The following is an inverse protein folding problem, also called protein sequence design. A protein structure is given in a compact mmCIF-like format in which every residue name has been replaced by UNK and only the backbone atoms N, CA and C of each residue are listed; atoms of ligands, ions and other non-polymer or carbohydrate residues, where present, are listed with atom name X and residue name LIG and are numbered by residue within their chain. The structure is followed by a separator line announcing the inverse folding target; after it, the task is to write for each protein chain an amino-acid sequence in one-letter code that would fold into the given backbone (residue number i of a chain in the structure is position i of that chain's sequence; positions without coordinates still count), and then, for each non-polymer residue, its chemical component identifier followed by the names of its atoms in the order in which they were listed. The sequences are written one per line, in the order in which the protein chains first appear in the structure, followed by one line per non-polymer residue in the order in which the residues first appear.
data_IF_303979218136
#
_entry.id   IF_303979218136
#
_cell.length_a   1.000
_cell.length_b   1.000
_cell.length_c   1.000
_cell.angle_alpha   90.00
_cell.angle_beta   90.00
_cell.angle_gamma   90.00
#
_symmetry.space_group_name_H-M   'P 1'
#
loop_
_entity.id
_entity.type
_entity.pdbx_description
1 polymer ?
#
# COMPACT_ATOMS: atom_id res chain seq x y z
N UNK A 1 -11.83 -18.09 -12.93
CA UNK A 1 -11.92 -16.14 -12.39
C UNK A 1 -12.10 -15.34 -13.43
N UNK A 2 -11.66 -15.86 -14.66
CA UNK A 2 -11.64 -14.57 -15.61
C UNK A 2 -13.56 -14.14 -16.37
N UNK A 3 -14.11 -16.10 -16.13
CA UNK A 3 -15.70 -15.51 -16.29
C UNK A 3 -16.44 -14.69 -14.98
N UNK A 4 -15.50 -14.98 -14.32
CA UNK A 4 -16.44 -14.26 -12.71
C UNK A 4 -16.02 -12.84 -12.84
N UNK A 5 -15.07 -12.36 -13.16
CA UNK A 5 -14.02 -10.97 -13.50
C UNK A 5 -14.97 -10.41 -14.73
N UNK A 6 -15.50 -11.08 -15.78
CA UNK A 6 -16.16 -10.13 -16.33
C UNK A 6 -17.66 -10.58 -16.57
N UNK A 7 -18.39 -11.05 -15.62
CA UNK A 7 -19.69 -10.97 -15.16
C UNK A 7 -19.70 -9.72 -14.68
N UNK A 8 -18.87 -9.18 -13.43
CA UNK A 8 -18.70 -7.43 -13.27
C UNK A 8 -18.84 -6.60 -14.69
N UNK A 9 -19.01 -7.51 -15.52
CA UNK A 9 -18.22 -5.45 -16.54
C UNK A 9 -16.45 -5.34 -16.70
N UNK A 10 -15.97 -6.20 -16.37
CA UNK A 10 -14.79 -6.08 -16.36
C UNK A 10 -14.32 -6.71 -17.55
N UNK A 11 -13.38 -5.71 -18.34
CA UNK A 11 -12.61 -6.16 -19.49
C UNK A 11 -11.30 -6.95 -19.40
N UNK A 12 -11.31 -8.49 -19.19
CA UNK A 12 -9.88 -9.18 -19.30
C UNK A 12 -9.21 -8.91 -20.42
N UNK A 13 -8.05 -8.82 -21.20
CA UNK A 13 -7.05 -7.99 -21.89
C UNK A 13 -5.68 -8.91 -21.79
N UNK A 14 -6.10 -10.37 -22.36
CA UNK A 14 -4.76 -10.96 -22.56
C UNK A 14 -3.39 -10.83 -23.65
N UNK A 15 -2.53 -10.51 -22.89
CA UNK A 15 -1.34 -9.99 -23.63
C UNK A 15 -0.71 -8.68 -23.69
N UNK A 16 0.18 -8.01 -23.55
CA UNK A 16 0.74 -6.87 -23.63
C UNK A 16 1.72 -6.97 -24.67
N UNK A 17 1.62 -5.49 -25.58
CA UNK A 17 2.46 -5.49 -26.24
C UNK A 17 3.05 -4.06 -25.53
N UNK A 18 4.65 -4.57 -25.16
CA UNK A 18 5.30 -3.35 -24.94
C UNK A 18 5.89 -2.50 -26.23
N UNK A 19 5.93 -1.30 -25.89
CA UNK A 19 6.57 -0.04 -26.38
C UNK A 19 8.09 -0.23 -26.52
N UNK A 20 9.11 -0.33 -27.17
CA UNK A 20 10.45 -0.23 -26.88
C UNK A 20 10.89 0.87 -26.31
N UNK A 21 10.26 1.91 -26.53
CA UNK A 21 10.42 3.56 -26.89
C UNK A 21 9.89 3.72 -25.23
N UNK A 22 9.16 3.59 -24.18
CA UNK A 22 8.55 3.54 -23.39
C UNK A 22 8.84 2.46 -22.57
N UNK A 23 10.10 1.85 -22.58
CA UNK A 23 10.36 0.60 -21.52
C UNK A 23 10.88 1.43 -20.40
N UNK A 24 10.99 1.69 -19.11
CA UNK A 24 11.71 1.41 -18.13
C UNK A 24 13.17 0.67 -17.83
N UNK A 25 14.16 0.88 -17.40
CA UNK A 25 14.96 0.29 -16.29
C UNK A 25 14.74 -0.62 -15.20
N UNK A 26 13.51 -2.08 -15.54
CA UNK A 26 13.00 -2.98 -14.34
C UNK A 26 14.09 -3.27 -13.41
N UNK A 27 15.83 -3.49 -14.13
CA UNK A 27 16.81 -3.87 -12.52
C UNK A 27 16.82 -2.42 -11.94
N UNK A 28 16.76 -1.65 -12.29
CA UNK A 28 16.72 -0.12 -11.39
C UNK A 28 15.31 -0.01 -10.45
N UNK A 29 14.19 -0.50 -11.41
CA UNK A 29 13.13 -0.50 -10.45
C UNK A 29 12.85 -1.62 -9.24
N UNK A 30 13.38 -2.76 -9.70
CA UNK A 30 13.12 -3.97 -8.52
C UNK A 30 14.51 -3.43 -7.45
N UNK A 31 15.42 -2.76 -8.19
CA UNK A 31 16.15 -2.61 -6.82
C UNK A 31 15.90 -1.25 -6.03
N UNK A 32 15.01 -0.68 -6.09
CA UNK A 32 13.84 0.40 -5.45
C UNK A 32 13.02 -0.14 -4.67
N UNK A 33 12.30 -1.25 -5.45
CA UNK A 33 11.42 -2.00 -4.75
C UNK A 33 12.12 -2.36 -3.40
N UNK A 34 12.86 -3.30 -4.03
CA UNK A 34 13.87 -4.94 -2.72
C UNK A 34 14.36 -3.39 -1.59
N UNK A 35 14.83 -2.28 -2.29
CA UNK A 35 14.96 -1.36 -1.26
C UNK A 35 13.94 -1.27 0.31
N UNK A 36 12.41 -1.26 -0.12
CA UNK A 36 11.64 -0.46 0.77
C UNK A 36 11.06 -1.79 1.34
N UNK A 37 11.41 -3.31 0.25
CA UNK A 37 11.24 -4.32 0.95
C UNK A 37 12.47 -5.65 1.49
N UNK A 38 13.28 -5.64 2.18
CA UNK A 38 14.39 -6.29 1.74
C UNK A 38 14.36 -7.64 2.36
N UNK A 39 13.20 -7.90 2.55
CA UNK A 39 12.74 -9.78 2.91
C UNK A 39 11.75 -9.98 2.05
N UNK A 40 11.66 -9.39 1.19
CA UNK A 40 10.34 -9.89 -0.10
C UNK A 40 10.83 -10.75 -1.09
N UNK A 41 10.25 -12.06 -0.94
CA UNK A 41 10.59 -12.77 -2.22
C UNK A 41 10.44 -12.65 -3.40
N UNK A 42 9.70 -11.86 -3.71
CA UNK A 42 8.55 -12.07 -5.32
C UNK A 42 8.37 -10.71 -5.25
N UNK A 43 9.96 -9.74 -6.04
CA UNK A 43 9.63 -8.50 -6.34
C UNK A 43 9.02 -8.41 -7.88
N UNK A 44 9.52 -9.70 -8.54
CA UNK A 44 9.50 -9.40 -9.74
C UNK A 44 8.01 -9.53 -10.54
N UNK A 45 6.85 -9.82 -10.18
CA UNK A 45 5.82 -9.21 -10.14
C UNK A 45 5.29 -8.27 -10.34
N UNK A 46 5.71 -7.68 -9.37
CA UNK A 46 5.18 -5.87 -8.82
C UNK A 46 6.00 -5.00 -9.86
N UNK A 47 7.63 -5.62 -10.13
CA UNK A 47 8.16 -4.98 -11.00
C UNK A 47 7.30 -4.92 -12.45
N UNK A 48 7.30 -6.17 -12.84
CA UNK A 48 6.32 -6.29 -14.16
C UNK A 48 5.28 -5.43 -14.54
N UNK A 49 4.37 -5.79 -13.71
CA UNK A 49 3.27 -4.79 -13.13
C UNK A 49 3.23 -3.11 -13.50
N UNK A 50 4.36 -2.82 -12.70
CA UNK A 50 4.48 -1.42 -12.54
C UNK A 50 5.24 -0.96 -13.77
N UNK A 51 6.15 -1.44 -14.34
CA UNK A 51 6.75 -1.36 -15.84
C UNK A 51 5.68 -1.24 -16.92
N UNK A 52 4.79 -2.16 -16.96
CA UNK A 52 3.41 -2.43 -17.90
C UNK A 52 2.67 -1.09 -17.71
N UNK A 53 2.00 -0.48 -16.60
CA UNK A 53 1.46 0.75 -16.24
C UNK A 53 2.20 2.27 -17.04
N UNK A 54 3.61 1.77 -16.88
CA UNK A 54 4.34 3.04 -17.45
C UNK A 54 4.45 3.14 -18.78
N UNK A 55 4.59 2.10 -19.16
CA UNK A 55 4.49 1.60 -20.85
C UNK A 55 3.17 1.79 -21.71
N UNK A 56 2.24 1.50 -21.15
CA UNK A 56 0.80 1.90 -21.04
C UNK A 56 0.69 3.28 -20.95
N UNK A 57 1.13 4.02 -20.54
CA UNK A 57 1.13 5.49 -20.49
C UNK A 57 2.28 6.11 -21.41
N UNK A 58 2.50 5.57 -21.86
CA UNK A 58 3.88 6.27 -23.45
C UNK A 58 4.30 7.51 -23.04
N UNK A 59 4.87 7.64 -21.70
CA UNK A 59 5.18 9.17 -21.24
C UNK A 59 4.19 10.24 -20.86
N UNK A 60 3.07 9.58 -20.92
CA UNK A 60 1.85 11.20 -20.63
C UNK A 60 1.99 11.13 -19.20
N UNK A 61 1.80 12.74 -19.16
CA UNK A 61 1.38 12.76 -17.54
C UNK A 61 0.04 13.31 -17.72
N UNK A 62 -0.67 12.37 -16.22
CA UNK A 62 -2.07 12.94 -16.19
C UNK A 62 -2.52 13.89 -15.22
N UNK A 63 -2.65 15.02 -16.04
CA UNK A 63 -3.41 16.26 -14.96
C UNK A 63 -4.76 16.13 -14.20
N UNK A 64 -5.48 15.04 -15.12
CA UNK A 64 -6.67 15.40 -14.57
C UNK A 64 -7.64 14.26 -14.44
N UNK A 65 -8.53 13.98 -14.02
CA UNK A 65 -9.29 12.27 -13.18
C UNK A 65 -10.26 12.05 -14.22
N UNK A 66 -10.21 13.21 -15.35
CA UNK A 66 -11.41 13.00 -16.43
C UNK A 66 -10.73 11.68 -17.48
N UNK A 67 -9.30 12.27 -17.47
CA UNK A 67 -8.89 11.98 -18.57
C UNK A 67 -8.39 10.46 -18.66
N UNK A 68 -8.54 9.29 -19.75
CA UNK A 68 -8.03 7.94 -19.53
C UNK A 68 -6.90 7.86 -19.27
N UNK A 69 -6.65 6.75 -18.23
CA UNK A 69 -5.89 6.78 -17.83
C UNK A 69 -5.43 5.45 -17.39
N UNK A 70 -4.15 4.38 -17.12
CA UNK A 70 -4.00 3.37 -16.17
C UNK A 70 -3.17 3.67 -15.02
N UNK A 71 -3.67 2.62 -13.83
CA UNK A 71 -2.99 2.41 -12.81
C UNK A 71 -2.81 1.33 -12.36
N UNK A 72 -1.64 0.97 -11.66
CA UNK A 72 -1.51 -0.24 -10.70
C UNK A 72 -2.27 -0.45 -9.42
N UNK A 73 -3.14 -1.31 -9.33
CA UNK A 73 -3.96 -0.57 -7.99
C UNK A 73 -3.22 -2.26 -6.63
N UNK A 74 -2.55 -1.66 -5.53
CA UNK A 74 -1.80 -2.51 -4.70
C UNK A 74 -2.20 -2.33 -3.74
N UNK A 75 -2.88 -3.16 -2.18
CA UNK A 75 -3.09 -3.08 -1.29
C UNK A 75 -1.85 -2.39 -0.58
N UNK A 76 -0.02 -2.46 -0.66
CA UNK A 76 1.20 -2.18 -0.21
C UNK A 76 1.34 -0.90 -0.58
N UNK A 77 1.16 -0.28 0.78
CA UNK A 77 1.45 1.05 0.67
C UNK A 77 3.22 1.32 0.71
N UNK A 78 3.95 0.43 1.24
CA UNK A 78 5.81 0.49 1.02
C UNK A 78 5.40 0.34 -1.03
N UNK A 79 4.98 -0.70 -1.49
CA UNK A 79 5.22 -0.34 -3.27
C UNK A 79 4.56 0.33 -3.71
N UNK A 80 3.34 0.94 -3.21
CA UNK A 80 3.23 2.50 -3.83
C UNK A 80 3.95 3.39 -3.42
N UNK A 81 4.43 4.08 -2.51
CA UNK A 81 5.99 4.91 -2.82
C UNK A 81 6.94 4.31 -3.21
N UNK A 82 7.71 3.22 -3.09
CA UNK A 82 8.51 3.03 -3.52
C UNK A 82 8.44 3.04 -5.20
N UNK A 83 7.63 2.67 -5.87
CA UNK A 83 7.28 2.84 -7.50
C UNK A 83 7.20 4.45 -7.66
N UNK A 84 6.08 4.97 -7.17
CA UNK A 84 6.11 6.43 -6.99
C UNK A 84 7.31 7.40 -7.26
N UNK A 85 8.05 7.01 -6.16
CA UNK A 85 9.51 7.63 -5.65
C UNK A 85 10.47 7.70 -6.82
N UNK A 86 10.22 6.42 -7.38
CA UNK A 86 11.54 5.82 -8.65
C UNK A 86 10.72 6.63 -9.82
N UNK A 87 9.57 6.79 -9.95
CA UNK A 87 9.49 7.77 -11.33
C UNK A 87 8.82 8.97 -10.99
N UNK A 88 9.13 9.68 -10.06
CA UNK A 88 8.89 11.26 -9.47
C UNK A 88 9.40 12.60 -10.51
N UNK A 89 11.01 12.09 -10.98
CA UNK A 89 11.48 12.75 -11.85
C UNK A 89 10.62 12.82 -13.39
N UNK A 90 10.27 11.64 -13.65
CA UNK A 90 9.05 11.42 -14.91
C UNK A 90 7.48 12.30 -14.68
N UNK A 91 7.34 11.53 -13.75
CA UNK A 91 5.64 11.64 -13.38
C UNK A 91 5.86 12.87 -12.42
N UNK A 92 5.59 14.11 -12.75
CA UNK A 92 5.35 15.15 -11.28
C UNK A 92 4.09 15.09 -10.19
N UNK A 93 4.16 15.18 -9.27
CA UNK A 93 3.61 15.42 -7.96
C UNK A 93 2.37 15.46 -7.95
N UNK A 94 1.79 15.96 -9.04
CA UNK A 94 0.47 17.45 -9.72
C UNK A 94 -0.28 16.03 -10.48
N UNK A 95 0.68 14.66 -11.35
CA UNK A 95 -0.24 14.07 -11.92
C UNK A 95 -0.99 12.71 -11.22
N UNK A 96 -1.50 12.21 -11.79
CA UNK A 96 -2.12 11.43 -11.25
C UNK A 96 -1.31 9.60 -11.18
N UNK A 97 -0.90 9.52 -9.94
CA UNK A 97 0.05 8.35 -9.58
C UNK A 97 0.58 7.03 -10.73
N UNK A 98 1.67 6.51 -10.85
CA UNK A 98 1.35 4.97 -11.77
C UNK A 98 0.80 3.91 -11.03
N UNK A 99 1.35 3.81 -9.56
CA UNK A 99 0.98 3.04 -8.29
C UNK A 99 -0.34 3.56 -7.53
N UNK A 100 -1.38 2.85 -7.22
CA UNK A 100 -2.44 3.45 -6.09
C UNK A 100 -2.54 2.46 -5.34
N UNK A 101 -3.65 3.14 -3.93
CA UNK A 101 -3.52 1.92 -3.19
C UNK A 101 -4.75 1.61 -3.37
N UNK A 102 -5.72 1.30 -2.57
CA UNK A 102 -7.42 0.85 -3.18
C UNK A 102 -8.01 1.88 -2.21
N UNK A 103 -7.79 2.21 -1.09
CA UNK A 103 -7.99 3.73 -0.71
C UNK A 103 -8.43 4.68 -1.24
N UNK A 104 -7.01 4.45 -2.35
CA UNK A 104 -7.75 6.30 -3.03
C UNK A 104 -8.12 5.82 -4.63
N UNK A 105 -8.09 4.41 -5.18
CA UNK A 105 -9.05 4.17 -6.26
C UNK A 105 -10.39 4.14 -5.70
N UNK A 106 -10.56 3.92 -4.52
CA UNK A 106 -12.11 3.87 -3.50
C UNK A 106 -12.86 5.66 -3.56
N UNK A 107 -11.57 6.45 -3.24
CA UNK A 107 -11.99 7.81 -2.99
C UNK A 107 -12.08 8.60 -4.11
N UNK A 108 -11.40 7.89 -5.04
CA UNK A 108 -11.62 8.63 -6.74
C UNK A 108 -13.05 7.86 -7.41
N UNK A 109 -13.49 6.57 -7.32
CA UNK A 109 -14.61 6.15 -7.63
C UNK A 109 -15.80 6.94 -6.65
N UNK A 110 -15.85 7.55 -5.37
CA UNK A 110 -16.56 8.26 -4.89
C UNK A 110 -16.82 9.69 -5.38
N UNK A 111 -15.67 10.34 -5.67
CA UNK A 111 -15.70 11.32 -7.12
C UNK A 111 -15.91 11.30 -8.02
N UNK A 112 -16.07 10.43 -8.67
CA UNK A 112 -16.08 10.68 -10.16
C UNK A 112 -17.78 9.83 -10.30
N UNK A 113 -18.13 9.37 -9.46
CA UNK A 113 -19.57 7.83 -9.46
C UNK A 113 -20.37 7.82 -8.34
N UNK A 114 -20.28 9.45 -7.92
CA UNK A 114 -21.09 9.64 -6.51
C UNK A 114 -22.72 8.84 -6.75
N UNK A 115 -23.47 8.96 -7.71
CA UNK A 115 -24.88 8.31 -7.72
C UNK A 115 -24.74 7.00 -7.90
N UNK A 116 -23.54 6.38 -8.22
CA UNK A 116 -23.71 4.72 -7.82
C UNK A 116 -23.71 4.54 -6.45
N UNK A 117 -22.69 5.41 -5.48
CA UNK A 117 -22.34 4.91 -4.46
C UNK A 117 -24.22 6.10 -3.42
N UNK A 118 -24.59 6.42 -4.14
CA UNK A 118 -25.59 6.98 -3.57
C UNK A 118 -26.77 5.94 -3.26
N UNK A 119 -26.69 4.60 -3.91
CA UNK A 119 -27.65 3.71 -3.76
C UNK A 119 -27.44 2.64 -3.14
N UNK A 120 -25.71 2.55 -2.64
CA UNK A 120 -25.57 1.29 -1.62
C UNK A 120 -25.64 1.53 -0.48
N UNK A 121 -26.45 0.30 0.59
CA UNK A 121 -26.56 0.74 1.90
C UNK A 121 -25.52 1.03 2.77
N UNK A 122 -25.70 1.77 3.62
CA UNK A 122 -24.40 2.07 4.43
C UNK A 122 -24.10 1.05 4.96
N UNK A 123 -24.74 -0.12 5.65
CA UNK A 123 -24.24 -1.51 6.31
C UNK A 123 -23.00 -1.85 5.24
N UNK A 124 -23.14 -1.99 3.92
CA UNK A 124 -22.53 -2.65 3.03
C UNK A 124 -21.21 -1.67 3.05
N UNK A 125 -21.34 -0.07 2.85
CA UNK A 125 -19.95 0.81 2.82
C UNK A 125 -19.12 0.58 4.43
N UNK A 126 -19.74 0.47 5.50
CA UNK A 126 -19.03 0.18 6.77
C UNK A 126 -18.37 -1.45 6.47
N UNK A 127 -19.37 -2.30 6.35
CA UNK A 127 -18.97 -3.78 6.64
C UNK A 127 -17.53 -3.78 4.93
N UNK A 128 -17.84 -2.91 4.04
CA UNK A 128 -16.29 -2.85 3.28
C UNK A 128 -14.99 -1.99 3.94
N UNK A 129 -15.58 -1.22 4.44
CA UNK A 129 -14.35 -0.25 5.15
C UNK A 129 -13.88 -0.82 6.42
N UNK A 130 -14.46 -1.93 7.19
CA UNK A 130 -13.89 -2.75 8.03
C UNK A 130 -13.35 -4.09 7.60
N UNK A 131 -13.66 -4.07 6.18
CA UNK A 131 -13.15 -5.31 5.56
C UNK A 131 -11.14 -4.69 4.98
N UNK A 132 -11.32 -3.78 4.90
CA UNK A 132 -9.91 -3.19 4.39
C UNK A 132 -9.43 -3.19 5.61
N UNK A 133 -9.92 -2.73 6.99
CA UNK A 133 -8.78 -3.04 8.12
C UNK A 133 -8.95 -4.05 8.85
N UNK A 134 -9.49 -5.22 8.45
CA UNK A 134 -9.25 -6.42 8.90
C UNK A 134 -7.56 -6.93 8.69
N UNK A 135 -7.05 -7.15 10.18
CA UNK A 135 -5.87 -7.81 10.10
C UNK A 135 -6.34 -9.19 10.67
N UNK A 136 -5.94 -10.20 9.96
CA UNK A 136 -5.74 -11.70 10.01
C UNK A 136 -5.58 -12.01 11.98
N UNK A 137 -6.38 -12.12 12.35
CA UNK A 137 -6.19 -12.74 13.97
C UNK A 137 -4.78 -13.56 14.68
N UNK A 138 -4.53 -14.35 13.27
CA UNK A 138 -3.19 -14.89 13.71
C UNK A 138 -1.95 -14.03 13.54
N UNK A 139 -2.15 -12.86 12.33
CA UNK A 139 -1.47 -11.82 12.36
C UNK A 139 -1.51 -11.09 13.54
N UNK A 140 -2.21 -10.72 13.74
CA UNK A 140 -2.29 -9.81 15.32
C UNK A 140 -1.79 -10.65 16.26
N UNK A 141 -2.33 -11.58 16.53
CA UNK A 141 -1.40 -12.44 17.46
C UNK A 141 -0.19 -12.92 18.02
N UNK A 142 0.50 -12.89 16.56
CA UNK A 142 1.97 -13.16 16.52
C UNK A 142 2.72 -11.66 16.66
N UNK A 143 1.77 -10.69 15.90
CA UNK A 143 2.40 -9.18 16.49
C UNK A 143 2.50 -9.32 17.80
N UNK A 144 1.37 -9.29 18.60
CA UNK A 144 1.54 -9.20 20.17
C UNK A 144 2.76 -10.02 20.53
N UNK A 145 2.63 -11.67 20.45
CA UNK A 145 3.46 -12.32 20.99
C UNK A 145 4.74 -11.66 21.17
N UNK A 146 5.21 -11.08 19.70
CA UNK A 146 6.83 -10.68 19.10
C UNK A 146 6.82 -9.59 20.47
N UNK A 147 5.79 -8.67 20.31
CA UNK A 147 6.15 -7.22 21.07
C UNK A 147 6.26 -7.53 22.55
N UNK A 148 5.88 -8.43 23.17
CA UNK A 148 5.89 -9.00 24.31
C UNK A 148 7.32 -9.38 24.42
N UNK A 149 7.90 -9.98 24.07
CA UNK A 149 8.54 -11.20 23.38
C UNK A 149 9.73 -10.27 23.45
N UNK A 150 9.75 -8.71 22.56
CA UNK A 150 10.82 -7.81 22.32
C UNK A 150 11.20 -7.01 23.83
N UNK A 151 9.70 -7.23 25.02
CA UNK A 151 10.35 -6.17 26.04
C UNK A 151 10.68 -7.19 27.25
N UNK A 152 10.24 -8.71 27.01
CA UNK A 152 10.42 -9.46 28.31
C UNK A 152 12.17 -9.81 27.63
N UNK A 153 12.71 -9.53 26.49
CA UNK A 153 14.41 -9.58 26.21
C UNK A 153 14.48 -8.11 26.71
N UNK A 154 14.23 -7.43 27.34
CA UNK A 154 14.77 -5.61 27.16
C UNK A 154 15.14 -4.93 26.02
N UNK A 155 14.75 -5.56 25.06
CA UNK A 155 14.83 -4.77 23.61
C UNK A 155 14.34 -3.83 23.19
N UNK A 156 13.24 -3.46 23.80
CA UNK A 156 12.00 -2.20 23.69
C UNK A 156 11.69 -2.24 25.31
N UNK A 157 11.61 -0.86 25.62
CA UNK A 157 11.26 -0.44 26.90
C UNK A 157 9.97 -0.67 27.22
N UNK A 158 9.49 -0.79 28.74
CA UNK A 158 8.17 -1.08 29.12
C UNK A 158 6.86 0.47 28.57
N UNK A 159 7.95 1.60 28.67
CA UNK A 159 7.33 2.82 28.14
C UNK A 159 7.55 2.51 26.82
N UNK A 160 7.91 2.26 26.11
CA UNK A 160 7.68 1.65 24.48
C UNK A 160 6.27 1.01 24.06
N UNK A 161 6.59 -0.34 25.15
CA UNK A 161 5.38 -1.13 24.98
C UNK A 161 3.96 -0.96 25.38
N UNK A 162 3.53 0.09 26.58
CA UNK A 162 2.69 0.88 26.65
C UNK A 162 2.06 1.86 25.45
N UNK A 163 3.40 2.39 25.00
CA UNK A 163 3.31 3.60 24.55
C UNK A 163 2.47 3.02 22.68
N UNK A 164 3.00 2.01 22.13
CA UNK A 164 2.33 0.88 21.46
C UNK A 164 0.97 0.51 21.36
N UNK A 165 1.00 -0.29 22.40
CA UNK A 165 -0.53 -0.82 23.14
C UNK A 165 -1.69 0.32 22.99
N UNK A 166 -1.52 1.60 23.26
CA UNK A 166 -2.18 2.16 23.10
C UNK A 166 -2.71 3.21 22.34
N UNK A 167 -1.49 3.27 20.97
CA UNK A 167 -1.80 4.12 19.79
C UNK A 167 -2.80 3.53 18.92
N UNK A 168 -3.56 4.86 18.76
CA UNK A 168 -4.76 4.79 18.01
C UNK A 168 -4.43 4.19 16.44
N UNK A 169 -3.16 4.37 15.78
CA UNK A 169 -2.79 4.13 14.54
C UNK A 169 -2.34 2.59 14.76
N UNK A 170 -1.91 1.87 15.46
CA UNK A 170 -1.56 0.84 15.49
C UNK A 170 -2.18 -0.44 14.81
N UNK A 171 -3.63 -0.54 14.32
CA UNK A 171 -4.16 -1.26 13.68
C UNK A 171 -4.06 -1.02 12.26
N UNK A 172 -3.73 0.52 12.29
CA UNK A 172 -3.36 0.09 10.88
C UNK A 172 -2.11 0.29 10.18
N UNK A 173 -1.29 0.08 11.43
CA UNK A 173 0.38 -0.05 10.79
C UNK A 173 0.65 -1.21 10.88
N UNK A 174 0.01 -2.45 11.72
CA UNK A 174 -0.13 -3.64 11.78
C UNK A 174 -0.49 -4.26 10.49
N UNK A 175 -2.03 -3.58 9.70
CA UNK A 175 -2.18 -4.26 8.96
C UNK A 175 -1.70 -3.96 7.71
N UNK A 176 -0.94 -2.66 7.65
CA UNK A 176 -0.22 -2.39 6.30
C UNK A 176 1.00 -3.32 6.17
N UNK A 177 1.54 -4.24 7.18
CA UNK A 177 2.61 -4.53 7.49
C UNK A 177 1.67 -6.56 7.20
N UNK A 178 0.46 -6.91 7.67
CA UNK A 178 0.08 -7.75 6.90
C UNK A 178 0.23 -7.91 5.38
N UNK A 179 -0.19 -6.68 4.87
CA UNK A 179 -0.83 -6.95 3.77
C UNK A 179 1.28 -6.68 2.86
N UNK A 180 2.17 -6.50 3.27
CA UNK A 180 3.30 -6.52 2.98
C UNK A 180 3.98 -7.51 2.83
N UNK A 181 3.97 -8.62 4.38
CA UNK A 181 5.04 -9.18 4.32
C UNK A 181 4.23 -10.69 4.27
N UNK A 182 3.18 -10.65 5.29
CA UNK A 182 1.95 -11.75 5.38
C UNK A 182 2.25 -12.53 6.21
N UNK A 183 3.29 -14.00 6.53
CA UNK A 183 3.19 -14.80 7.25
C UNK A 183 4.78 -14.99 7.35
N UNK A 184 5.70 -13.98 6.87
CA UNK A 184 6.80 -14.01 7.03
C UNK A 184 7.15 -12.39 7.55
N UNK A 185 6.48 -12.39 8.69
CA UNK A 185 6.24 -10.97 9.68
C UNK A 185 7.34 -11.63 10.74
N UNK A 186 8.37 -10.54 10.59
CA UNK A 186 9.82 -10.48 11.50
C UNK A 186 9.72 -9.64 13.06
N UNK A 187 10.89 -10.01 13.50
CA UNK A 187 10.78 -8.66 14.61
C UNK A 187 11.60 -7.21 14.24
N UNK A 188 12.46 -7.18 13.07
CA UNK A 188 12.19 -5.64 12.23
C UNK A 188 10.86 -5.10 11.98
N UNK A 189 9.74 -6.04 11.86
CA UNK A 189 8.80 -5.25 11.24
C UNK A 189 8.00 -4.56 12.21
N UNK A 190 8.22 -5.33 13.34
CA UNK A 190 7.33 -4.77 14.62
C UNK A 190 8.61 -3.53 15.57
N UNK A 191 10.07 -3.28 15.20
CA UNK A 191 10.86 -2.65 15.23
C UNK A 191 9.85 -1.53 14.66
N UNK A 192 9.86 -1.67 13.31
CA UNK A 192 9.69 -0.39 12.66
C UNK A 192 8.17 0.35 13.20
N UNK A 193 7.55 -0.37 13.45
CA UNK A 193 6.16 -0.06 13.93
C UNK A 193 6.66 0.48 15.50
N UNK A 194 7.00 0.68 16.12
CA UNK A 194 7.65 1.15 17.45
C UNK A 194 8.36 2.03 17.31
N UNK A 195 9.39 2.66 16.54
CA UNK A 195 9.99 3.70 15.69
C UNK A 195 8.70 4.30 15.11
N UNK A 196 7.94 4.16 14.46
CA UNK A 196 7.06 5.34 13.67
C UNK A 196 6.12 6.04 14.67
N UNK A 197 5.49 5.15 15.79
CA UNK A 197 5.06 5.40 16.33
C UNK A 197 5.55 6.41 17.83
N UNK A 198 6.61 6.28 18.08
CA UNK A 198 7.56 7.11 18.65
C UNK A 198 8.21 8.09 18.46
N UNK A 199 8.62 8.26 17.01
CA UNK A 199 8.74 9.26 16.31
C UNK A 199 7.31 10.73 16.22
N UNK A 200 5.87 9.94 16.19
CA UNK A 200 5.14 10.72 16.16
C UNK A 200 4.48 10.99 17.60
N UNK A 201 4.80 10.28 18.58
CA UNK A 201 4.45 10.64 19.75
C UNK A 201 5.68 11.75 20.53
N UNK A 202 7.01 11.93 19.70
CA UNK A 202 7.43 13.43 19.61
C UNK A 202 7.23 14.25 19.21
N UNK A 203 6.68 14.34 17.74
CA UNK A 203 6.38 15.27 17.08
C UNK A 203 5.05 16.15 17.77
N UNK A 204 4.14 15.25 18.09
CA UNK A 204 2.99 15.58 18.80
C UNK A 204 3.34 16.93 20.21
N UNK A 205 4.46 16.11 20.91
CA UNK A 205 4.65 17.15 21.94
C UNK A 205 5.58 18.40 21.71
N UNK A 206 6.43 18.55 20.69
CA UNK A 206 6.36 19.44 19.79
C UNK A 206 6.07 20.45 19.65
N UNK A 207 4.10 20.64 19.10
CA UNK A 207 3.39 21.50 18.29
C UNK A 207 2.63 21.83 19.61
N UNK A 208 2.87 21.15 21.09
CA UNK A 208 2.10 21.75 22.20
C UNK A 208 2.78 22.76 23.29
N UNK A 209 4.13 22.88 22.52
CA UNK A 209 4.60 24.15 23.21
C UNK A 209 4.50 25.52 21.86
#
# INVERSE_FOLDING_TARGET
LESRVRSHGIDVKIGFNAKPKYQCDETALSGAILSAFPDKKEVSHDTVCVSRIHNMREGKTIGSLNDSFSVFVSPSNRLVRAANDFFVHEIPKKSVPLVVSEQWLTAMFWLKCASIFGSLPVDQIVASAYSLLYTDDKFWHGFVERLESLEKKHTISHEDYVLVRWDSDLLGMVHDISVDVGDDFSDDDVFEIVKKIKEKSTKDKDIEI
#
